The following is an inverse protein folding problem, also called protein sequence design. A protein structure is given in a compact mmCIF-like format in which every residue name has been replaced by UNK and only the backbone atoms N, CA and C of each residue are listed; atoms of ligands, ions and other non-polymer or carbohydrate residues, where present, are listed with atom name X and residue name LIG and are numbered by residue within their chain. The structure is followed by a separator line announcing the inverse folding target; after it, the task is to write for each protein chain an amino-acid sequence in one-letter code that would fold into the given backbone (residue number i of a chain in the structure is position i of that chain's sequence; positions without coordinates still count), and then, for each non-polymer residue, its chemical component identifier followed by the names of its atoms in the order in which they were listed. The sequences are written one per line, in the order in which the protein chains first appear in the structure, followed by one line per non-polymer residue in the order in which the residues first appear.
data_IF_084920761631
#
_entry.id   IF_084920761631
#
_cell.length_a   1.000
_cell.length_b   1.000
_cell.length_c   1.000
_cell.angle_alpha   90.00
_cell.angle_beta   90.00
_cell.angle_gamma   90.00
#
_symmetry.space_group_name_H-M   'P 1'
#
loop_
_entity.id
_entity.type
_entity.pdbx_description
1 polymer ?
#
# COMPACT_ATOMS: atom_id res chain seq x y z
N UNK A 1 1.55 -22.81 3.37
CA UNK A 1 1.35 -22.03 4.61
C UNK A 1 0.19 -21.14 5.11
N UNK A 2 -0.21 -21.11 6.55
CA UNK A 2 -1.42 -20.51 6.46
C UNK A 2 -1.06 -19.31 7.16
N UNK A 3 -1.40 -17.80 6.63
CA UNK A 3 -1.65 -16.65 6.86
C UNK A 3 -2.99 -16.39 7.66
N UNK A 4 -2.67 -15.36 9.02
CA UNK A 4 -3.88 -14.81 9.54
C UNK A 4 -3.49 -13.10 9.56
N UNK A 5 -4.67 -12.22 9.88
CA UNK A 5 -5.39 -11.34 9.80
C UNK A 5 -5.17 -10.72 8.43
N UNK A 6 -5.60 -11.69 7.44
CA UNK A 6 -6.15 -11.42 6.25
C UNK A 6 -7.37 -10.56 5.94
N UNK A 7 -6.95 -9.32 5.89
CA UNK A 7 -8.83 -8.93 5.68
C UNK A 7 -9.08 -9.23 3.90
N UNK A 8 -10.66 -9.13 4.25
CA UNK A 8 -11.28 -9.06 2.86
C UNK A 8 -11.57 -8.02 1.81
N UNK A 9 -10.19 -7.63 1.21
CA UNK A 9 -9.69 -7.02 -0.13
C UNK A 9 -10.11 -7.17 -1.20
N UNK A 10 -10.46 -6.49 -2.07
CA UNK A 10 -10.29 -7.14 -3.89
C UNK A 10 -9.12 -7.71 -4.21
N UNK A 11 -8.23 -6.62 -4.00
CA UNK A 11 -6.76 -6.92 -4.57
C UNK A 11 -6.08 -8.23 -3.54
N UNK A 12 -7.06 -9.00 -2.55
CA UNK A 12 -6.53 -10.10 -1.64
C UNK A 12 -7.60 -11.53 -2.50
N UNK A 13 -8.05 -11.11 -3.20
CA UNK A 13 -9.03 -12.10 -3.87
C UNK A 13 -8.66 -12.32 -5.47
N UNK A 14 -8.15 -10.83 -5.91
CA UNK A 14 -7.26 -11.25 -7.14
C UNK A 14 -6.01 -11.89 -7.38
N UNK A 15 -5.27 -11.56 -5.69
CA UNK A 15 -3.98 -13.17 -5.44
C UNK A 15 -4.38 -14.17 -5.59
N UNK A 16 -5.51 -14.04 -4.73
CA UNK A 16 -5.94 -15.89 -4.69
C UNK A 16 -6.17 -16.42 -6.33
N UNK A 17 -6.50 -15.83 -7.00
CA UNK A 17 -7.37 -16.10 -8.11
C UNK A 17 -5.43 -16.48 -9.08
N UNK A 18 -4.70 -15.42 -8.91
CA UNK A 18 -3.60 -15.71 -9.65
C UNK A 18 -2.82 -16.88 -8.88
N UNK A 19 -2.67 -16.99 -8.27
CA UNK A 19 -2.47 -18.68 -7.15
C UNK A 19 -3.25 -19.66 -7.70
N UNK A 20 -4.39 -19.79 -7.86
CA UNK A 20 -5.00 -20.62 -8.47
C UNK A 20 -4.72 -21.14 -9.64
N UNK A 21 -4.75 -20.16 -10.32
CA UNK A 21 -3.76 -20.19 -12.06
C UNK A 21 -2.93 -20.76 -12.27
N UNK A 22 -1.83 -20.30 -10.93
CA UNK A 22 -1.08 -20.54 -10.90
C UNK A 22 -0.53 -22.52 -10.62
N UNK A 23 -2.08 -23.00 -10.54
CA UNK A 23 -1.84 -24.43 -9.92
C UNK A 23 -2.09 -24.60 -8.08
N UNK A 24 -2.10 -23.51 -7.78
CA UNK A 24 -1.70 -23.60 -5.83
C UNK A 24 -3.24 -23.80 -5.46
N UNK A 25 -3.88 -24.27 -4.43
CA UNK A 25 -5.18 -24.53 -3.97
C UNK A 25 -4.88 -23.88 -2.16
N UNK A 26 -5.70 -22.59 -2.76
CA UNK A 26 -6.37 -21.78 -1.95
C UNK A 26 -7.85 -21.56 -0.58
N UNK A 27 -7.29 -21.81 0.08
CA UNK A 27 -8.44 -22.06 1.14
C UNK A 27 -8.91 -20.33 2.13
N UNK A 28 -9.97 -19.94 2.38
CA UNK A 28 -10.09 -18.47 3.14
C UNK A 28 -11.15 -19.24 4.68
N UNK A 29 -10.64 -18.90 5.61
CA UNK A 29 -11.59 -19.13 6.72
C UNK A 29 -11.83 -17.96 7.46
N UNK A 30 -12.77 -16.93 7.06
CA UNK A 30 -13.09 -15.86 7.90
C UNK A 30 -11.68 -14.81 7.41
N UNK A 31 -10.71 -14.54 8.29
CA UNK A 31 -9.20 -13.70 8.04
C UNK A 31 -7.93 -14.58 8.04
N UNK A 32 -8.53 -15.85 7.67
CA UNK A 32 -7.22 -16.82 7.77
C UNK A 32 -7.02 -17.42 6.33
N UNK A 33 -6.29 -17.41 5.66
CA UNK A 33 -5.88 -17.79 4.51
C UNK A 33 -4.92 -19.00 4.12
N UNK A 34 -5.01 -20.11 3.68
CA UNK A 34 -3.92 -21.35 3.53
C UNK A 34 -3.68 -21.35 2.43
N UNK A 35 -2.70 -21.27 2.18
CA UNK A 35 -1.92 -22.00 0.27
C UNK A 35 -1.38 -22.97 0.18
N UNK A 36 -1.30 -24.19 -0.28
CA UNK A 36 -0.77 -24.97 -1.17
C UNK A 36 -0.47 -24.75 -2.12
N UNK A 37 1.51 -24.71 -2.28
CA UNK A 37 1.56 -24.42 -3.58
C UNK A 37 2.13 -26.05 -4.07
N UNK A 38 2.03 -26.81 -3.41
CA UNK A 38 2.31 -28.50 -4.21
C UNK A 38 1.84 -28.82 -5.55
N UNK A 39 0.98 -27.98 -5.83
CA UNK A 39 0.33 -28.64 -7.24
C UNK A 39 0.75 -27.28 -8.49
N UNK A 40 1.30 -26.60 -8.00
CA UNK A 40 2.02 -25.56 -8.61
C UNK A 40 2.13 -26.13 -9.99
N UNK A 41 1.81 -25.62 -11.20
CA UNK A 41 2.72 -26.46 -12.23
C UNK A 41 2.56 -25.20 -13.47
N UNK A 42 2.46 -23.99 -13.23
CA UNK A 42 1.97 -23.30 -14.26
C UNK A 42 3.32 -21.74 -13.61
N UNK A 43 3.95 -21.13 -14.98
CA UNK A 43 4.96 -20.25 -14.59
C UNK A 43 4.17 -19.01 -15.74
N UNK A 44 3.15 -18.69 -15.66
CA UNK A 44 2.64 -17.70 -16.57
C UNK A 44 1.36 -17.01 -16.23
N UNK A 45 1.59 -15.98 -15.90
CA UNK A 45 -0.19 -14.77 -14.86
C UNK A 45 -0.54 -13.90 -16.89
N UNK A 46 -2.10 -14.41 -16.75
CA UNK A 46 -2.62 -13.80 -18.04
C UNK A 46 -2.78 -12.69 -17.90
N UNK A 47 -2.97 -11.34 -18.87
CA UNK A 47 -2.85 -11.10 -18.80
C UNK A 47 -4.31 -9.52 -18.25
N UNK A 48 -4.86 -10.31 -18.50
CA UNK A 48 -6.03 -9.75 -18.00
C UNK A 48 -6.01 -9.66 -16.21
N UNK A 49 -5.21 -10.54 -15.38
CA UNK A 49 -5.24 -10.87 -14.04
C UNK A 49 -4.24 -9.52 -13.47
N UNK A 50 -3.00 -9.43 -14.93
CA UNK A 50 -1.63 -8.32 -14.31
C UNK A 50 -2.18 -7.31 -14.54
N UNK A 51 -3.66 -6.82 -15.34
CA UNK A 51 -4.23 -5.42 -15.99
C UNK A 51 -4.91 -4.95 -14.68
N UNK A 52 -5.65 -6.05 -13.46
CA UNK A 52 -6.20 -5.62 -12.70
C UNK A 52 -5.87 -5.19 -11.39
N UNK A 53 -4.69 -5.99 -11.24
CA UNK A 53 -4.08 -5.52 -9.77
C UNK A 53 -1.96 -5.39 -10.39
N UNK A 54 -1.60 -3.92 -10.30
CA UNK A 54 -0.81 -3.28 -10.95
C UNK A 54 0.35 -4.57 -9.73
N UNK A 55 0.19 -4.32 -8.46
CA UNK A 55 1.22 -5.70 -7.51
C UNK A 55 1.38 -6.66 -8.14
N UNK A 56 0.73 -7.32 -9.08
CA UNK A 56 0.62 -8.35 -9.81
C UNK A 56 2.61 -8.96 -10.35
N UNK A 57 3.19 -7.34 -10.60
CA UNK A 57 4.45 -7.68 -10.90
C UNK A 57 5.49 -8.18 -9.77
N UNK A 58 5.16 -8.33 -8.82
CA UNK A 58 5.96 -8.63 -7.46
C UNK A 58 5.79 -10.40 -7.51
N UNK A 59 4.90 -10.68 -8.18
CA UNK A 59 5.11 -12.42 -8.49
C UNK A 59 6.18 -13.23 -9.08
N UNK A 60 6.34 -11.92 -10.02
CA UNK A 60 7.91 -12.33 -10.96
C UNK A 60 8.79 -12.82 -10.26
N UNK A 61 8.73 -12.48 -8.81
CA UNK A 61 10.35 -12.66 -8.30
C UNK A 61 10.20 -14.30 -7.59
N UNK A 62 8.93 -14.51 -7.12
CA UNK A 62 9.01 -15.65 -6.55
C UNK A 62 8.84 -16.88 -7.14
N UNK A 63 8.10 -16.47 -8.59
CA UNK A 63 7.65 -17.40 -9.57
C UNK A 63 9.35 -17.49 -10.27
N UNK A 64 10.06 -16.75 -10.77
CA UNK A 64 11.57 -17.15 -11.29
C UNK A 64 12.44 -18.01 -10.79
N UNK A 65 12.11 -17.53 -9.16
CA UNK A 65 13.18 -18.02 -7.86
C UNK A 65 12.35 -19.84 -7.69
N UNK A 66 11.46 -19.93 -8.23
CA UNK A 66 10.84 -21.21 -8.32
C UNK A 66 10.74 -21.85 -9.54
N UNK A 67 10.49 -21.52 -10.52
CA UNK A 67 9.93 -22.21 -11.88
C UNK A 67 11.44 -22.05 -12.68
N UNK A 68 12.05 -21.24 -12.56
CA UNK A 68 13.49 -21.05 -13.34
C UNK A 68 12.78 -20.18 -14.59
N UNK A 69 11.74 -20.39 -14.81
CA UNK A 69 10.96 -19.24 -16.10
C UNK A 69 9.56 -18.43 -15.74
N UNK A 70 9.60 -17.88 -15.64
CA UNK A 70 8.30 -16.77 -15.95
C UNK A 70 7.84 -16.31 -17.11
N UNK A 71 6.31 -16.03 -17.09
CA UNK A 71 6.04 -15.02 -18.91
C UNK A 71 5.05 -14.11 -17.75
N UNK A 72 4.95 -13.03 -17.41
CA UNK A 72 3.89 -12.09 -17.30
C UNK A 72 3.80 -11.17 -18.15
N UNK A 73 2.46 -11.09 -18.17
CA UNK A 73 1.85 -9.41 -19.10
C UNK A 73 2.77 -8.17 -18.79
N UNK A 74 3.14 -7.01 -19.20
CA UNK A 74 3.25 -5.90 -18.66
C UNK A 74 2.03 -5.33 -17.85
N UNK A 75 2.61 -4.75 -16.78
CA UNK A 75 1.14 -4.01 -15.69
C UNK A 75 0.57 -3.56 -16.23
N UNK A 76 -1.19 -2.92 -16.19
CA UNK A 76 -1.70 -2.00 -16.96
C UNK A 76 -1.09 -0.64 -16.41
N UNK A 77 -1.61 0.43 -17.13
CA UNK A 77 -1.37 1.15 -16.83
C UNK A 77 -2.06 2.22 -15.01
N UNK A 78 -1.36 3.22 -14.46
CA UNK A 78 -2.21 3.81 -13.03
C UNK A 78 -2.71 4.78 -13.37
N UNK A 79 -3.49 5.54 -13.01
CA UNK A 79 -4.24 6.55 -13.07
C UNK A 79 -3.35 7.63 -11.78
N UNK A 80 -2.64 7.11 -11.49
CA UNK A 80 -1.60 7.70 -10.01
C UNK A 80 -0.08 8.32 -10.78
N UNK A 81 -0.03 7.92 -12.13
CA UNK A 81 1.66 8.02 -12.67
C UNK A 81 1.82 6.85 -13.30
N UNK A 82 3.06 7.20 -14.14
CA UNK A 82 4.23 6.24 -14.28
C UNK A 82 4.53 5.69 -13.22
N UNK A 83 4.52 4.06 -13.25
CA UNK A 83 5.15 3.46 -12.43
C UNK A 83 5.82 2.16 -13.13
N UNK A 84 7.35 2.77 -13.69
CA UNK A 84 8.09 2.29 -14.14
C UNK A 84 8.68 0.60 -13.76
N UNK A 85 8.51 -0.66 -14.21
CA UNK A 85 9.10 -1.59 -13.40
C UNK A 85 10.45 -1.81 -13.83
N UNK A 86 11.48 -1.15 -14.27
CA UNK A 86 12.69 -1.28 -14.61
C UNK A 86 13.48 -1.57 -13.51
N UNK A 87 13.40 -0.96 -12.20
CA UNK A 87 13.88 -1.51 -11.26
C UNK A 87 13.83 -2.78 -10.81
N UNK A 88 12.64 -3.28 -11.04
CA UNK A 88 12.50 -4.84 -11.15
C UNK A 88 13.19 -5.70 -11.84
N UNK A 89 13.26 -5.65 -13.12
CA UNK A 89 13.96 -6.07 -13.97
C UNK A 89 15.49 -5.98 -13.61
N UNK A 90 15.92 -4.90 -13.27
CA UNK A 90 17.83 -4.53 -13.51
C UNK A 90 17.63 -5.35 -11.80
N UNK A 91 17.27 -5.81 -11.34
CA UNK A 91 16.98 -6.49 -9.77
C UNK A 91 17.38 -7.90 -10.48
N UNK A 92 16.35 -8.02 -10.97
CA UNK A 92 16.13 -9.64 -11.08
C UNK A 92 17.67 -10.22 -12.52
N UNK A 93 17.84 -9.01 -13.09
CA UNK A 93 19.30 -9.32 -14.18
C UNK A 93 20.60 -9.09 -13.18
N UNK A 94 20.65 -8.53 -12.06
CA UNK A 94 21.78 -9.01 -11.36
C UNK A 94 21.82 -10.18 -10.85
N UNK A 95 20.57 -10.65 -10.49
CA UNK A 95 20.82 -12.37 -10.22
C UNK A 95 20.67 -13.57 -11.15
N UNK A 96 20.98 -12.91 -12.44
CA UNK A 96 21.61 -13.96 -13.67
C UNK A 96 20.13 -14.32 -14.51
N UNK A 97 19.26 -13.31 -14.05
CA UNK A 97 17.55 -13.52 -14.57
C UNK A 97 17.78 -12.96 -16.15
N UNK A 98 17.82 -14.05 -17.07
CA UNK A 98 17.29 -13.04 -18.56
C UNK A 98 15.69 -12.69 -19.03
N UNK A 99 16.26 -11.88 -19.60
CA UNK A 99 14.69 -11.02 -19.32
C UNK A 99 14.90 -10.17 -20.72
N UNK A 100 13.47 -10.98 -21.49
CA UNK A 100 13.27 -10.12 -23.10
C UNK A 100 11.77 -9.58 -22.74
N UNK A 101 11.76 -8.77 -23.37
CA UNK A 101 10.61 -7.87 -23.46
C UNK A 101 9.50 -7.63 -24.99
N UNK A 102 8.90 -8.67 -25.29
CA UNK A 102 8.38 -8.61 -26.74
C UNK A 102 6.33 -8.63 -26.35
N UNK A 103 6.06 -7.89 -27.55
CA UNK A 103 4.66 -7.64 -27.32
C UNK A 103 3.68 -7.59 -26.04
N UNK A 104 3.83 -7.07 -25.59
CA UNK A 104 3.57 -6.75 -23.92
C UNK A 104 3.66 -7.94 -22.92
N UNK A 105 4.35 -8.66 -23.00
CA UNK A 105 5.02 -9.41 -22.36
C UNK A 105 6.12 -9.34 -21.85
N UNK A 106 6.58 -9.92 -20.31
CA UNK A 106 7.96 -10.25 -19.97
C UNK A 106 8.52 -11.64 -19.53
N UNK A 107 8.88 -11.82 -20.44
CA UNK A 107 9.83 -13.42 -20.49
C UNK A 107 10.99 -13.66 -19.62
N UNK A 108 10.80 -14.09 -18.76
CA UNK A 108 12.28 -14.10 -17.72
C UNK A 108 12.85 -15.75 -17.68
N UNK A 109 13.70 -15.96 -18.07
CA UNK A 109 14.42 -17.42 -17.78
C UNK A 109 15.98 -17.45 -16.97
N UNK A 110 16.49 -18.23 -16.67
CA UNK A 110 17.18 -18.60 -15.82
C UNK A 110 18.12 -20.08 -16.16
N UNK A 111 18.87 -20.36 -16.16
CA UNK A 111 19.41 -22.06 -15.40
C UNK A 111 19.57 -21.81 -14.04
N UNK A 112 20.50 -20.94 -13.33
CA UNK A 112 19.88 -20.35 -12.08
C UNK A 112 20.16 -19.28 -11.41
N UNK A 113 19.83 -18.85 -10.70
CA UNK A 113 20.01 -17.61 -9.59
C UNK A 113 21.04 -17.80 -8.64
N UNK A 114 21.50 -16.74 -8.92
CA UNK A 114 22.82 -16.74 -8.23
C UNK A 114 22.94 -15.28 -7.83
N UNK A 115 23.18 -15.30 -6.35
CA UNK A 115 23.59 -13.84 -5.16
C UNK A 115 24.48 -12.92 -6.12
N UNK A 116 24.13 -11.96 -6.03
CA UNK A 116 24.59 -10.39 -5.89
C UNK A 116 24.64 -9.07 -5.49
N UNK A 117 25.01 -8.24 -5.95
CA UNK A 117 25.20 -6.96 -5.23
C UNK A 117 23.89 -6.35 -6.41
N UNK A 118 22.88 -5.78 -5.51
CA UNK A 118 21.72 -5.05 -6.14
C UNK A 118 21.58 -3.75 -5.44
N UNK A 119 21.60 -2.44 -6.56
CA UNK A 119 21.50 -1.29 -5.92
C UNK A 119 20.39 -0.60 -6.86
N UNK A 120 19.32 -0.50 -5.68
CA UNK A 120 18.16 0.09 -6.30
C UNK A 120 18.67 1.92 -6.55
N UNK A 121 18.25 2.30 -7.50
CA UNK A 121 18.10 4.09 -7.78
C UNK A 121 17.81 4.59 -7.35
N UNK A 122 16.38 3.90 -6.78
CA UNK A 122 15.31 4.46 -5.51
C UNK A 122 14.67 3.25 -4.93
N UNK A 123 14.68 3.75 -3.42
CA UNK A 123 14.10 2.99 -2.20
C UNK A 123 12.78 2.34 -3.04
N UNK A 124 12.21 1.62 -4.09
CA UNK A 124 11.10 1.20 -4.15
C UNK A 124 10.38 -0.06 -3.61
N UNK A 125 9.21 -0.11 -3.03
CA UNK A 125 9.35 -0.78 -1.99
C UNK A 125 8.86 -2.58 -3.07
N UNK A 126 7.97 -2.15 -4.32
CA UNK A 126 8.12 -3.81 -5.12
C UNK A 126 9.19 -3.90 -5.49
N UNK A 127 10.20 -3.59 -6.20
CA UNK A 127 11.43 -3.93 -6.50
C UNK A 127 12.20 -4.76 -5.24
N UNK A 128 11.96 -4.24 -4.37
CA UNK A 128 12.79 -4.67 -2.58
C UNK A 128 12.15 -6.09 -2.67
N UNK A 129 11.05 -6.03 -2.88
CA UNK A 129 9.70 -7.65 -2.18
C UNK A 129 10.65 -8.04 -3.66
N UNK A 130 10.55 -7.99 -5.30
CA UNK A 130 10.43 -9.21 -6.27
C UNK A 130 12.03 -9.41 -6.13
N UNK A 131 13.16 -8.45 -5.70
CA UNK A 131 14.67 -8.79 -5.10
C UNK A 131 14.85 -10.23 -4.05
N UNK A 132 14.43 -9.72 -3.42
CA UNK A 132 14.04 -10.70 -1.88
C UNK A 132 13.53 -12.24 -2.18
N UNK A 133 12.25 -12.02 -2.96
CA UNK A 133 11.58 -13.01 -3.28
C UNK A 133 12.58 -13.79 -4.19
N UNK A 134 12.93 -13.43 -4.76
CA UNK A 134 13.97 -14.01 -6.19
C UNK A 134 15.28 -14.51 -5.67
N UNK A 135 15.66 -13.59 -4.23
CA UNK A 135 17.05 -14.10 -3.81
C UNK A 135 17.09 -14.71 -2.89
N UNK A 136 16.22 -15.43 -2.39
CA UNK A 136 15.56 -16.02 -0.82
C UNK A 136 16.07 -17.77 -0.95
N UNK A 137 16.19 -17.98 -2.63
CA UNK A 137 16.43 -19.48 -3.17
C UNK A 137 17.86 -19.54 -4.37
N UNK A 138 18.52 -18.26 -4.35
CA UNK A 138 19.66 -17.70 -4.99
C UNK A 138 20.74 -18.47 -4.43
N UNK A 139 21.81 -19.10 -5.45
CA UNK A 139 23.34 -19.85 -4.85
C UNK A 139 24.18 -18.57 -4.42
N UNK A 140 24.34 -18.78 -2.76
CA UNK A 140 25.00 -17.89 -2.08
C UNK A 140 24.61 -16.29 -1.46
N UNK A 141 25.33 -15.27 -1.81
CA UNK A 141 24.63 -14.38 -1.17
C UNK A 141 24.29 -12.92 -1.85
N UNK A 142 23.41 -12.58 -1.40
CA UNK A 142 22.91 -11.43 -1.79
C UNK A 142 22.99 -9.66 -1.11
N UNK A 143 22.76 -9.00 -1.56
CA UNK A 143 23.07 -7.68 -0.94
C UNK A 143 22.27 -6.86 -1.81
N UNK A 144 20.97 -6.23 -1.52
CA UNK A 144 20.42 -5.04 -1.91
C UNK A 144 20.82 -3.99 -1.03
N UNK A 145 21.30 -2.59 -1.52
CA UNK A 145 21.58 -1.79 -1.40
C UNK A 145 20.51 -0.18 -1.49
N UNK A 146 20.24 0.32 -1.14
CA UNK A 146 18.86 1.51 -1.26
C UNK A 146 17.44 0.79 -1.01
N UNK A 147 17.77 -0.90 -0.28
CA UNK A 147 16.39 -0.86 0.00
C UNK A 147 15.20 -0.02 0.49
N UNK A 148 13.99 -0.39 -0.06
CA UNK A 148 13.08 0.02 0.84
C UNK A 148 12.96 -0.29 2.28
N UNK A 149 12.28 0.86 3.13
CA UNK A 149 12.86 0.79 4.44
C UNK A 149 11.37 0.37 5.44
N UNK A 150 10.50 0.58 4.59
CA UNK A 150 8.59 0.24 4.87
C UNK A 150 8.58 -0.55 5.58
N UNK A 151 7.67 -0.62 7.25
CA UNK A 151 7.28 -1.74 7.45
C UNK A 151 6.85 -2.97 6.55
N UNK A 152 6.39 -2.79 5.48
CA UNK A 152 5.59 -4.08 4.81
C UNK A 152 6.90 -4.63 4.43
N UNK A 153 8.17 -4.63 4.22
CA UNK A 153 9.32 -4.66 4.04
C UNK A 153 10.09 -6.12 4.84
N UNK A 154 10.06 -5.22 6.19
CA UNK A 154 10.41 -6.29 7.39
C UNK A 154 9.54 -7.22 7.50
N UNK A 155 7.72 -6.82 7.59
CA UNK A 155 6.96 -8.01 7.61
C UNK A 155 7.28 -9.34 6.69
N UNK A 156 7.60 -8.76 5.51
CA UNK A 156 8.07 -10.02 4.30
C UNK A 156 9.36 -10.74 4.69
N UNK A 157 10.10 -10.13 5.09
CA UNK A 157 11.46 -10.66 5.27
C UNK A 157 11.41 -11.66 6.70
N UNK A 158 10.70 -10.99 8.13
CA UNK A 158 10.00 -11.84 8.71
C UNK A 158 9.50 -13.53 8.68
N UNK A 159 8.34 -13.65 7.81
CA UNK A 159 7.67 -14.23 6.43
C UNK A 159 8.31 -15.02 6.33
N UNK A 160 9.57 -14.55 5.37
CA UNK A 160 10.19 -15.19 4.68
C UNK A 160 10.93 -16.13 5.67
N UNK A 161 11.79 -15.57 6.99
CA UNK A 161 12.53 -15.93 7.73
C UNK A 161 11.88 -17.16 8.75
N UNK A 162 10.52 -17.20 9.03
CA UNK A 162 9.76 -17.96 9.53
C UNK A 162 9.44 -19.47 8.27
N UNK A 163 9.56 -19.31 6.76
CA UNK A 163 10.25 -20.25 6.26
C UNK A 163 11.32 -21.13 5.62
N UNK A 164 12.46 -20.05 6.88
CA UNK A 164 13.69 -21.11 6.53
C UNK A 164 14.46 -19.72 5.90
N UNK A 165 13.86 -19.03 5.20
CA UNK A 165 14.90 -18.05 4.59
C UNK A 165 15.86 -17.92 5.63
N UNK A 166 16.93 -16.94 5.12
CA UNK A 166 18.03 -16.22 5.69
C UNK A 166 18.18 -14.90 5.53
N UNK A 167 17.40 -13.93 5.65
CA UNK A 167 17.38 -12.68 5.72
C UNK A 167 17.41 -11.77 6.49
N UNK A 168 18.24 -10.59 6.82
CA UNK A 168 18.82 -9.77 7.81
C UNK A 168 18.57 -8.02 6.44
N UNK A 169 18.62 -7.28 7.73
CA UNK A 169 18.58 -5.80 7.25
C UNK A 169 17.65 -5.07 7.06
N UNK A 170 16.29 -5.95 6.68
CA UNK A 170 15.15 -5.20 6.85
C UNK A 170 14.29 -3.99 7.95
N UNK A 171 14.32 -2.86 6.84
CA UNK A 171 13.65 -2.22 8.16
C UNK A 171 14.93 -0.69 7.62
N UNK A 172 16.32 -1.46 7.19
CA UNK A 172 17.51 -0.26 7.30
C UNK A 172 17.57 -0.75 5.38
N UNK A 173 18.41 0.40 5.01
CA UNK A 173 19.14 0.66 3.49
C UNK A 173 19.78 -0.56 2.80
N UNK A 174 19.80 -1.56 3.40
CA UNK A 174 21.02 -2.63 3.12
C UNK A 174 19.97 -3.81 3.47
N UNK A 175 19.57 -4.29 2.73
CA UNK A 175 19.54 -6.07 3.13
C UNK A 175 20.49 -7.20 2.87
N UNK A 176 20.57 -8.05 3.36
CA UNK A 176 21.28 -9.10 2.72
C UNK A 176 20.83 -10.43 3.47
N UNK A 177 20.86 -11.35 2.07
CA UNK A 177 20.09 -12.55 1.84
C UNK A 177 21.47 -13.53 1.68
N UNK A 178 21.31 -14.96 2.64
CA UNK A 178 21.89 -15.94 2.49
C UNK A 178 20.84 -17.01 1.98
N UNK A 179 21.26 -17.76 0.63
CA UNK A 179 20.51 -18.05 -0.07
C UNK A 179 19.91 -19.57 0.06
N UNK A 180 18.88 -20.10 0.67
CA UNK A 180 18.87 -21.44 1.45
C UNK A 180 18.29 -22.05 0.04
N UNK A 181 18.12 -23.75 -0.55
CA UNK A 181 18.16 -24.51 -1.13
C UNK A 181 16.80 -25.00 -1.11
N UNK A 182 16.00 -24.72 -0.13
CA UNK A 182 14.34 -25.24 -0.26
C UNK A 182 14.16 -24.21 1.19
N UNK A 183 12.77 -23.67 0.61
CA UNK A 183 11.88 -23.16 1.96
C UNK A 183 10.70 -24.22 2.30
N UNK A 184 10.02 -23.66 3.49
CA UNK A 184 8.99 -24.77 4.19
C UNK A 184 7.58 -24.02 4.19
N UNK A 185 6.51 -24.61 4.50
CA UNK A 185 5.53 -23.78 4.86
C UNK A 185 5.46 -23.27 6.15
N UNK A 186 4.91 -22.09 6.14
CA UNK A 186 4.48 -21.84 7.95
C UNK A 186 3.00 -21.11 8.11
N UNK A 187 3.28 -21.20 9.81
CA UNK A 187 2.06 -20.09 9.94
C UNK A 187 2.68 -18.51 10.36
N UNK A 188 1.81 -17.53 9.98
CA UNK A 188 2.52 -16.46 10.00
C UNK A 188 1.02 -15.66 10.61
N UNK A 189 1.30 -14.13 11.10
CA UNK A 189 0.06 -13.26 11.08
C UNK A 189 0.59 -12.01 10.97
N UNK A 190 0.12 -12.06 9.90
CA UNK A 190 0.75 -10.48 8.94
C UNK A 190 0.14 -9.07 10.08
N UNK A 191 1.33 -8.42 9.60
CA UNK A 191 1.13 -6.88 10.57
C UNK A 191 -0.15 -6.30 10.29
N UNK A 192 -0.66 -5.42 11.11
CA UNK A 192 -1.67 -4.39 10.61
C UNK A 192 -1.70 -3.50 10.08
N UNK A 193 -2.40 -2.98 8.99
CA UNK A 193 -2.67 -1.79 7.99
C UNK A 193 -2.38 -0.23 8.78
N UNK A 194 -1.29 -0.21 8.63
CA UNK A 194 -0.72 1.55 9.18
C UNK A 194 -1.53 2.65 8.64
N UNK A 195 -1.66 2.52 6.79
CA UNK A 195 -2.28 3.22 6.20
C UNK A 195 -4.57 3.54 6.59
N UNK A 196 -4.71 2.25 6.61
CA UNK A 196 -5.90 2.33 6.84
C UNK A 196 -5.85 2.69 8.71
N UNK A 197 -5.37 2.31 9.42
CA UNK A 197 -5.20 2.49 10.66
C UNK A 197 -5.19 4.49 10.23
N UNK A 198 -4.49 4.59 9.53
CA UNK A 198 -3.95 6.43 9.58
C UNK A 198 -5.54 7.50 9.04
N UNK A 199 -6.15 6.40 8.50
CA UNK A 199 -7.52 6.91 7.67
C UNK A 199 -8.38 7.15 8.25
N UNK A 200 -8.60 5.79 9.45
CA UNK A 200 -9.86 5.82 10.61
C UNK A 200 -9.35 6.92 11.55
N UNK A 201 -7.91 7.44 11.87
CA UNK A 201 -7.70 8.55 12.36
C UNK A 201 -8.00 9.84 11.90
N UNK A 202 -7.73 9.56 10.20
CA UNK A 202 -8.27 11.10 9.51
C UNK A 202 -9.83 11.51 9.88
N UNK A 203 -10.46 10.10 10.14
CA UNK A 203 -11.71 9.95 9.56
C UNK A 203 -12.68 10.27 11.12
N UNK A 204 -12.12 10.41 11.98
CA UNK A 204 -12.12 10.76 13.98
C UNK A 204 -11.58 12.23 13.94
N UNK A 205 -10.23 12.48 13.14
CA UNK A 205 -10.07 13.72 13.01
C UNK A 205 -11.20 15.10 12.75
N UNK A 206 -11.48 14.76 11.41
CA UNK A 206 -12.41 15.41 10.48
C UNK A 206 -13.40 15.93 11.17
N UNK A 207 -14.15 14.94 11.65
CA UNK A 207 -15.66 15.30 12.54
C UNK A 207 -14.86 15.88 13.75
N UNK A 208 -14.26 15.83 14.49
CA UNK A 208 -13.97 16.41 16.25
C UNK A 208 -14.07 15.14 16.99
N UNK A 209 -13.75 13.98 16.87
CA UNK A 209 -14.70 13.06 17.27
C UNK A 209 -13.17 12.46 18.21
N UNK A 210 -13.63 11.49 19.13
CA UNK A 210 -12.50 10.46 19.67
C UNK A 210 -12.58 9.10 19.41
N UNK A 211 -11.24 8.44 19.48
CA UNK A 211 -11.15 7.11 18.41
C UNK A 211 -10.32 6.61 19.20
N UNK A 212 -10.72 5.24 19.62
CA UNK A 212 -9.35 4.07 20.19
C UNK A 212 -9.38 2.88 18.82
N UNK A 213 -8.06 2.78 18.43
CA UNK A 213 -7.75 1.89 17.27
C UNK A 213 -6.54 1.13 18.56
N UNK A 214 -7.28 -0.49 18.24
CA UNK A 214 -6.16 -1.27 18.50
C UNK A 214 -5.85 -2.13 17.68
N UNK A 215 -5.17 -3.24 18.27
CA UNK A 215 -4.42 -4.38 17.18
C UNK A 215 -3.68 -3.05 16.06
N UNK A 216 -2.77 -2.14 16.32
CA UNK A 216 -1.99 -0.95 15.60
C UNK A 216 -0.80 -1.22 15.85
N UNK A 217 0.60 -0.83 15.16
CA UNK A 217 1.65 -0.33 16.01
C UNK A 217 2.19 0.94 15.61
N UNK A 218 2.11 1.52 16.38
CA UNK A 218 2.14 3.16 16.70
C UNK A 218 3.61 3.26 15.94
N UNK A 219 4.60 2.24 16.13
CA UNK A 219 6.08 2.83 15.60
C UNK A 219 6.01 2.88 14.15
N UNK A 220 5.52 2.36 13.05
CA UNK A 220 4.92 2.44 11.95
C UNK A 220 4.57 3.61 11.37
N UNK A 221 3.79 4.14 12.03
CA UNK A 221 2.67 5.37 11.73
C UNK A 221 3.74 6.66 12.94
N UNK A 222 4.46 7.31 12.93
CA UNK A 222 5.22 7.84 12.98
C UNK A 222 5.27 9.52 12.66
N UNK A 223 5.39 9.34 11.18
CA UNK A 223 5.20 10.84 10.42
C UNK A 223 3.86 11.24 10.52
N UNK A 224 2.69 10.18 10.34
CA UNK A 224 1.21 10.38 10.17
C UNK A 224 0.69 10.99 11.57
N UNK A 225 1.39 10.35 12.57
CA UNK A 225 1.05 11.04 13.61
C UNK A 225 1.57 12.41 14.18
N UNK A 226 2.91 12.35 14.09
CA UNK A 226 3.14 13.60 13.92
C UNK A 226 2.34 14.84 13.65
N UNK A 227 2.14 14.99 12.08
CA UNK A 227 1.29 15.65 11.39
C UNK A 227 -0.24 15.76 12.06
N UNK A 228 -1.06 14.61 12.21
CA UNK A 228 -2.21 15.32 13.19
C UNK A 228 -2.04 16.12 14.85
N UNK A 229 -1.01 15.21 15.55
CA UNK A 229 -0.32 16.25 16.72
C UNK A 229 0.22 17.62 15.94
N UNK A 230 0.73 18.01 14.42
CA UNK A 230 0.42 19.92 14.23
C UNK A 230 -0.83 20.15 14.26
N UNK A 231 -1.57 19.24 13.61
CA UNK A 231 -3.03 19.89 13.59
C UNK A 231 -4.41 19.84 15.00
N UNK A 232 -3.05 19.57 16.21
CA UNK A 232 -3.64 20.04 17.20
C UNK A 232 -4.70 18.43 17.68
N UNK A 233 -4.53 17.69 17.14
CA UNK A 233 -4.84 16.57 18.01
C UNK A 233 -4.17 15.99 18.92
N UNK A 234 -4.89 15.31 19.94
CA UNK A 234 -4.55 14.86 21.32
C UNK A 234 -4.27 13.10 20.83
N UNK A 235 -2.95 12.98 21.18
CA UNK A 235 -2.54 11.06 20.86
C UNK A 235 -2.35 10.77 22.45
N UNK A 236 -2.73 10.00 22.65
CA UNK A 236 -2.32 9.09 24.13
C UNK A 236 -1.69 7.70 23.02
N UNK A 237 -0.49 7.01 23.15
CA UNK A 237 0.07 5.99 22.14
C UNK A 237 0.58 4.90 23.38
N UNK A 238 -0.19 3.70 22.94
CA UNK A 238 0.23 2.66 23.79
C UNK A 238 0.99 1.47 23.28
N UNK A 239 1.43 0.59 23.63
CA UNK A 239 2.16 -0.42 22.41
C UNK A 239 1.18 -1.16 21.26
N UNK A 240 0.00 -1.22 21.40
CA UNK A 240 -0.51 -1.89 19.95
C UNK A 240 -1.81 -1.11 20.18
N UNK A 241 -1.90 -0.16 20.46
CA UNK A 241 -3.20 1.08 20.79
C UNK A 241 -3.27 2.94 20.28
N UNK A 242 -3.69 3.28 20.08
CA UNK A 242 -3.79 4.59 19.59
C UNK A 242 -5.36 5.33 20.29
N UNK A 243 -5.24 6.01 21.38
CA UNK A 243 -6.10 6.43 21.57
C UNK A 243 -6.07 8.48 20.90
N UNK A 244 -6.93 8.83 20.29
CA UNK A 244 -6.81 10.04 19.38
C UNK A 244 -8.29 10.68 20.03
N UNK A 245 -8.27 12.06 20.52
CA UNK A 245 -9.37 12.92 20.51
C UNK A 245 -9.08 14.02 19.58
N UNK A 246 -9.46 14.54 18.83
CA UNK A 246 -9.48 15.60 17.90
C UNK A 246 -10.10 16.86 18.52
N UNK A 247 -9.61 18.04 18.07
CA UNK A 247 -10.27 19.72 18.53
C UNK A 247 -11.44 19.91 18.39
N UNK A 248 -11.91 20.60 18.39
CA UNK A 248 -13.60 21.49 18.02
C UNK A 248 -12.96 22.02 16.24
N UNK A 249 -11.76 22.43 15.94
CA UNK A 249 -11.52 23.02 15.26
C UNK A 249 -9.95 22.43 14.52
N UNK A 250 -9.46 21.83 13.64
CA UNK A 250 -8.35 21.27 13.49
C UNK A 250 -7.50 22.89 13.05
N UNK A 251 -6.00 22.66 12.95
CA UNK A 251 -4.98 23.59 12.51
C UNK A 251 -4.28 23.36 10.97
N UNK A 252 -3.79 24.23 10.30
CA UNK A 252 -2.96 23.67 9.21
C UNK A 252 -1.81 23.74 9.46
N UNK A 253 -1.52 22.56 8.45
CA UNK A 253 -0.43 21.94 8.05
C UNK A 253 0.64 22.50 7.31
N UNK A 254 1.64 23.08 7.88
CA UNK A 254 1.98 24.39 7.29
C UNK A 254 2.60 23.42 6.12
N UNK A 255 3.37 22.81 6.09
CA UNK A 255 3.93 21.43 4.74
C UNK A 255 4.21 19.97 4.71
N UNK A 256 3.54 19.41 4.41
CA UNK A 256 3.84 18.21 4.14
C UNK A 256 4.10 17.78 2.39
N UNK A 257 5.46 17.07 2.84
CA UNK A 257 6.18 16.61 1.83
C UNK A 257 5.82 14.33 1.85
N UNK A 258 5.53 14.36 0.72
CA UNK A 258 5.53 12.47 0.36
C UNK A 258 7.02 12.76 -0.12
N UNK A 259 7.54 11.17 0.94
CA UNK A 259 8.99 10.53 0.67
C UNK A 259 8.53 8.93 1.42
N UNK A 260 9.84 8.28 0.86
CA UNK A 260 10.27 6.75 1.19
C UNK A 260 9.84 7.00 2.68
N UNK A 261 9.51 5.69 2.79
CA UNK A 261 9.21 5.61 4.68
C UNK A 261 10.79 5.86 5.58
N UNK A 262 11.28 6.54 6.49
CA UNK A 262 10.46 6.84 7.82
C UNK A 262 9.67 7.94 7.14
N UNK A 263 9.77 8.96 6.23
CA UNK A 263 9.07 10.08 5.45
C UNK A 263 7.34 9.67 5.64
N UNK A 264 6.63 10.75 5.17
CA UNK A 264 5.62 11.30 5.01
C UNK A 264 4.94 10.03 4.30
N UNK A 265 4.12 8.82 4.15
CA UNK A 265 3.49 7.98 2.96
C UNK A 265 2.45 8.88 1.95
N UNK A 266 3.24 8.64 0.58
CA UNK A 266 2.12 9.33 -0.38
C UNK A 266 0.59 8.78 -0.23
N UNK A 267 0.49 7.45 0.43
CA UNK A 267 -0.92 6.47 0.24
C UNK A 267 -1.71 7.26 1.83
N UNK A 268 -1.48 8.35 2.31
CA UNK A 268 -2.12 8.76 3.39
C UNK A 268 -1.94 10.46 2.64
N UNK A 269 -1.37 10.88 2.04
CA UNK A 269 -1.37 12.05 1.68
C UNK A 269 -2.90 12.77 0.90
N UNK A 270 -4.05 11.44 0.16
CA UNK A 270 -5.15 12.05 -0.26
C UNK A 270 -6.11 12.32 1.61
N UNK A 271 -6.16 11.56 2.33
CA UNK A 271 -6.86 11.58 3.45
C UNK A 271 -6.93 12.96 4.11
N UNK A 272 -5.14 12.86 4.40
CA UNK A 272 -4.85 14.02 5.13
C UNK A 272 -4.94 15.59 4.28
N UNK A 273 -4.90 15.47 3.10
CA UNK A 273 -5.61 16.82 2.18
C UNK A 273 -7.00 17.13 2.75
N UNK A 274 -7.86 16.00 3.08
CA UNK A 274 -8.91 15.85 3.13
C UNK A 274 -9.43 17.21 4.54
N UNK A 275 -8.51 16.30 5.20
CA UNK A 275 -8.52 17.00 6.60
C UNK A 275 -8.21 18.70 6.55
N UNK A 276 -7.00 18.83 5.53
CA UNK A 276 -6.85 20.41 5.50
C UNK A 276 -8.17 20.75 4.74
N UNK A 277 -9.04 20.63 4.20
CA UNK A 277 -9.68 21.02 4.14
C UNK A 277 -10.90 21.56 4.53
N UNK A 278 -11.03 21.91 6.07
CA UNK A 278 -11.06 22.38 6.99
C UNK A 278 -10.71 23.11 8.03
N UNK A 279 -9.67 22.80 7.72
CA UNK A 279 -8.51 23.20 8.97
C UNK A 279 -8.31 24.92 8.80
N UNK A 280 -8.14 25.29 10.09
CA UNK A 280 -7.96 26.53 10.16
C UNK A 280 -6.36 26.87 9.38
N UNK A 281 -6.59 27.99 8.64
CA UNK A 281 -4.93 28.39 7.69
C UNK A 281 -4.86 27.37 6.56
N UNK A 282 -3.55 27.67 5.99
CA UNK A 282 -3.43 27.18 4.48
C UNK A 282 -2.32 26.11 4.83
N UNK A 283 -1.97 24.94 4.19
CA UNK A 283 -2.01 23.90 4.18
C UNK A 283 -0.93 23.56 2.69
N UNK A 284 -0.34 22.78 2.55
CA UNK A 284 1.16 22.95 0.78
C UNK A 284 1.24 21.33 1.27
N UNK A 285 0.56 20.54 0.46
CA UNK A 285 1.50 19.45 -0.17
C UNK A 285 2.14 19.27 -1.06
N UNK A 286 2.93 18.54 -1.17
CA UNK A 286 4.16 18.24 -2.12
C UNK A 286 4.37 16.73 -2.48
N UNK A 287 3.57 16.63 -3.65
CA UNK A 287 4.05 14.59 -4.23
C UNK A 287 5.27 14.71 -4.55
N UNK A 288 6.06 13.92 -4.25
CA UNK A 288 7.78 13.62 -4.21
C UNK A 288 7.53 12.26 -5.33
N UNK A 289 6.49 11.21 -4.94
CA UNK A 289 6.43 10.11 -5.28
C UNK A 289 6.06 9.87 -6.37
N UNK A 290 4.36 10.37 -7.04
CA UNK A 290 3.57 9.95 -7.83
C UNK A 290 3.69 11.76 -8.54
N UNK A 291 3.03 11.29 -10.24
CA UNK A 291 2.97 12.53 -11.21
C UNK A 291 1.39 13.06 -10.58
N UNK A 292 0.88 12.19 -10.70
CA UNK A 292 -0.45 12.30 -11.14
C UNK A 292 -1.45 12.18 -10.01
N UNK A 293 -0.79 12.23 -8.42
CA UNK A 293 -1.55 11.48 -7.20
C UNK A 293 -2.73 12.87 -6.74
N UNK A 294 -2.98 13.78 -7.71
CA UNK A 294 -4.35 14.87 -7.14
C UNK A 294 -5.43 14.64 -7.61
N UNK A 295 -5.74 13.62 -8.35
CA UNK A 295 -6.99 13.67 -9.40
C UNK A 295 -8.11 13.29 -8.10
N UNK A 296 -8.19 13.13 -7.18
CA UNK A 296 -9.43 13.36 -5.97
C UNK A 296 -9.52 15.31 -5.86
N UNK A 297 -8.87 15.52 -6.11
CA UNK A 297 -8.79 17.31 -5.55
C UNK A 297 -9.78 18.08 -6.47
N UNK A 298 -10.21 17.70 -7.76
CA UNK A 298 -11.91 17.94 -8.30
C UNK A 298 -12.98 17.74 -7.94
N UNK A 299 -12.76 16.45 -7.15
CA UNK A 299 -13.95 15.92 -6.39
C UNK A 299 -14.02 16.45 -5.24
N UNK A 300 -13.01 16.63 -4.47
CA UNK A 300 -13.19 17.22 -2.94
C UNK A 300 -13.19 18.84 -3.45
N UNK A 301 -13.14 19.64 -4.76
CA UNK A 301 -13.46 21.03 -5.43
C UNK A 301 -14.75 21.28 -5.41
N UNK A 302 -15.75 19.99 -5.67
CA UNK A 302 -17.39 19.94 -5.57
C UNK A 302 -17.80 19.90 -4.51
N UNK A 303 -16.98 19.27 -3.22
CA UNK A 303 -17.65 19.58 -1.88
C UNK A 303 -17.38 20.95 -1.92
N UNK A 304 -17.01 22.04 -2.10
CA UNK A 304 -16.84 23.40 -1.60
C UNK A 304 -15.19 23.48 -1.36
N UNK A 305 -14.35 22.61 -1.77
CA UNK A 305 -13.10 22.48 -0.88
C UNK A 305 -12.01 23.70 -1.53
N UNK A 306 -11.45 24.99 -1.18
CA UNK A 306 -10.19 25.49 -1.70
C UNK A 306 -8.88 24.94 -1.90
N UNK A 307 -8.92 24.33 -3.10
CA UNK A 307 -7.65 23.97 -3.72
C UNK A 307 -6.83 23.98 -5.24
N UNK A 308 -5.58 24.63 -4.88
CA UNK A 308 -4.81 24.71 -6.49
C UNK A 308 -3.94 24.41 -6.21
N UNK A 309 -3.85 23.05 -7.37
CA UNK A 309 -3.03 22.43 -8.03
C UNK A 309 -2.22 22.96 -8.99
N UNK A 310 -0.62 23.16 -8.67
CA UNK A 310 0.31 23.35 -9.66
C UNK A 310 1.92 21.95 -9.59
N UNK A 311 1.96 21.54 -10.80
CA UNK A 311 2.40 20.41 -10.89
C UNK A 311 2.16 19.37 -9.74
N UNK A 312 3.69 19.54 -8.99
CA UNK A 312 3.63 18.54 -7.59
C UNK A 312 2.95 19.05 -6.47
N UNK A 313 2.53 20.25 -6.70
CA UNK A 313 2.32 20.62 -4.99
C UNK A 313 0.52 21.37 -5.23
N UNK A 314 0.20 21.03 -3.97
CA UNK A 314 -1.55 21.32 -3.80
C UNK A 314 -1.60 22.34 -2.70
N UNK A 315 -2.06 23.80 -3.13
CA UNK A 315 -2.31 24.68 -1.75
C UNK A 315 -3.73 24.50 -1.31
N UNK A 316 -4.07 23.94 0.21
CA UNK A 316 -5.28 24.17 0.46
C UNK A 316 -5.39 25.00 1.31
N UNK A 317 -6.66 26.02 1.30
CA UNK A 317 -6.91 26.65 2.03
C UNK A 317 -8.09 26.19 2.86
N UNK A 318 -8.21 26.11 4.01
CA UNK A 318 -9.38 25.10 4.88
C UNK A 318 -10.44 26.47 4.78
N UNK A 319 -12.21 25.71 4.72
CA UNK A 319 -12.87 26.31 4.67
C UNK A 319 -13.82 26.24 5.93
N UNK A 320 -15.01 26.78 5.77
CA UNK A 320 -15.54 26.58 6.97
C UNK A 320 -16.50 25.21 7.19
N UNK A 321 -16.47 24.74 5.92
CA UNK A 321 -17.60 23.63 6.21
C UNK A 321 -17.60 23.31 4.47
N UNK A 322 -17.23 22.02 4.10
CA UNK A 322 -17.61 21.14 3.07
C UNK A 322 -19.11 21.11 3.13
N UNK A 323 -19.51 20.37 1.16
CA UNK A 323 -21.41 20.23 0.93
C UNK A 323 -21.67 19.28 0.88
N UNK A 324 -22.06 18.46 0.92
CA UNK A 324 -22.69 17.14 0.08
C UNK A 324 -22.65 17.13 -1.66
N UNK A 325 -22.27 16.22 -1.84
CA UNK A 325 -22.52 15.97 -3.61
C UNK A 325 -22.30 14.93 -4.14
N UNK A 326 -22.41 14.82 -5.15
CA UNK A 326 -22.15 13.20 -6.03
C UNK A 326 -20.66 13.69 -6.62
N UNK A 327 -19.98 12.50 -6.11
CA UNK A 327 -18.22 12.71 -6.23
C UNK A 327 -18.63 10.73 -6.89
N UNK A 328 -17.08 10.96 -7.37
CA UNK A 328 -16.80 9.70 -8.15
C UNK A 328 -15.00 9.28 -7.38
N UNK A 329 -15.23 7.80 -7.03
CA UNK A 329 -13.73 7.80 -6.78
C UNK A 329 -12.76 7.08 -7.92
N UNK A 330 -11.83 7.60 -8.73
CA UNK A 330 -10.98 6.91 -9.71
C UNK A 330 -9.95 6.14 -8.97
N UNK A 331 -9.21 6.95 -7.92
CA UNK A 331 -8.50 5.64 -7.15
C UNK A 331 -8.51 5.16 -5.82
N UNK A 332 -7.71 4.44 -5.20
CA UNK A 332 -8.34 3.56 -4.06
C UNK A 332 -7.82 5.06 -2.76
N UNK A 333 -6.61 5.74 -2.61
CA UNK A 333 -6.91 6.20 -1.64
C UNK A 333 -7.50 7.79 -1.81
N UNK A 334 -7.26 8.22 -2.91
CA UNK A 334 -8.79 10.03 -3.15
C UNK A 334 -10.23 8.79 -2.97
N UNK A 335 -10.57 7.97 -3.10
CA UNK A 335 -12.39 7.47 -2.56
C UNK A 335 -12.01 7.10 -1.23
N UNK A 336 -10.47 6.84 -0.59
CA UNK A 336 -10.61 7.11 0.84
C UNK A 336 -10.86 8.88 1.43
N UNK A 337 -10.79 9.15 1.01
CA UNK A 337 -10.42 10.84 1.18
C UNK A 337 -11.48 11.83 0.79
N UNK A 338 -12.28 10.89 -0.34
CA UNK A 338 -13.41 11.34 -0.22
C UNK A 338 -15.25 10.90 0.59
N UNK A 339 -14.61 9.75 1.33
CA UNK A 339 -14.96 9.17 2.60
C UNK A 339 -14.92 10.27 3.59
N UNK A 340 -13.63 10.48 4.25
CA UNK A 340 -12.93 10.94 4.93
C UNK A 340 -13.75 12.30 4.83
N UNK A 341 -13.93 12.96 3.73
CA UNK A 341 -14.60 14.79 3.29
C UNK A 341 -16.00 14.24 3.82
N UNK A 342 -16.19 13.18 3.36
CA UNK A 342 -18.22 13.58 3.04
C UNK A 342 -18.45 13.21 4.77
N UNK A 343 -17.39 12.51 5.83
CA UNK A 343 -18.20 12.42 6.72
C UNK A 343 -18.28 13.94 7.77
N UNK A 344 -17.71 15.14 7.22
CA UNK A 344 -17.49 16.37 7.75
C UNK A 344 -18.38 17.38 7.37
N UNK A 345 -19.31 16.83 5.72
CA UNK A 345 -19.67 17.60 4.71
C UNK A 345 -21.31 18.21 5.22
N UNK A 346 -21.65 19.13 5.00
CA UNK A 346 -23.54 19.00 5.44
C UNK A 346 -24.15 18.56 4.33
N UNK A 347 -25.33 18.02 4.66
CA UNK A 347 -25.97 17.31 3.78
C UNK A 347 -25.32 15.68 3.11
N UNK A 348 -25.76 15.19 1.62
CA UNK A 348 -25.30 13.93 1.79
C UNK A 348 -24.96 13.95 0.66
N UNK A 349 -23.80 13.32 0.73
CA UNK A 349 -22.03 12.99 -0.48
C UNK A 349 -22.29 11.28 -1.05
N UNK A 350 -22.97 11.38 -2.29
CA UNK A 350 -22.75 10.24 -2.66
C UNK A 350 -22.06 9.31 -3.73
N UNK A 351 -20.84 8.68 -3.23
CA UNK A 351 -19.69 8.45 -3.73
C UNK A 351 -19.81 7.35 -4.76
N UNK A 352 -19.66 7.46 -5.97
CA UNK A 352 -20.09 6.18 -6.99
C UNK A 352 -17.75 5.65 -7.22
N UNK A 353 -18.05 4.75 -7.96
CA UNK A 353 -16.52 3.86 -7.95
C UNK A 353 -15.69 3.62 -6.76
N UNK A 354 -16.91 2.74 -5.28
CA UNK A 354 -16.74 2.25 -4.31
C UNK A 354 -15.59 0.78 -4.92
N UNK A 355 -15.59 0.03 -6.01
CA UNK A 355 -14.82 -0.44 -6.53
C UNK A 355 -13.05 -0.46 -6.44
N UNK A 356 -12.67 1.27 -6.18
CA UNK A 356 -11.85 1.12 -6.31
C UNK A 356 -11.13 1.50 -4.52
N UNK A 357 -12.30 1.59 -3.67
CA UNK A 357 -11.89 1.62 -2.08
C UNK A 357 -12.23 0.28 -1.54
N UNK A 358 -12.41 -0.92 -2.11
CA UNK A 358 -13.09 -1.63 -1.86
C UNK A 358 -11.24 -2.59 -2.16
N UNK A 359 -10.51 -2.10 -3.16
CA UNK A 359 -9.09 -2.96 -3.09
C UNK A 359 -8.51 -2.49 -2.11
N UNK A 360 -8.07 -1.24 -1.14
CA UNK A 360 -7.54 -1.71 0.37
C UNK A 360 -8.65 -1.37 1.49
N UNK A 361 -9.95 -1.49 1.64
CA UNK A 361 -10.75 -1.08 2.46
C UNK A 361 -11.81 -2.09 3.02
N UNK A 362 -11.59 -2.51 3.79
CA UNK A 362 -12.68 -3.71 4.05
C UNK A 362 -13.81 -3.33 5.30
N UNK A 363 -14.97 -3.25 4.03
CA UNK A 363 -16.50 -2.66 4.71
C UNK A 363 -15.97 -1.58 6.00
N UNK A 364 -15.45 -0.74 5.01
CA UNK A 364 -15.39 0.90 5.67
C UNK A 364 -16.72 1.53 6.24
N UNK A 365 -17.69 1.47 5.23
CA UNK A 365 -18.74 1.85 5.68
C UNK A 365 -19.20 1.24 7.05
N UNK A 366 -18.69 0.08 7.11
CA UNK A 366 -19.83 -1.13 8.32
C UNK A 366 -19.02 -0.14 9.61
N UNK A 367 -17.53 -0.60 9.59
CA UNK A 367 -16.35 0.45 10.57
C UNK A 367 -16.84 1.51 10.76
N UNK A 368 -16.99 2.58 10.30
CA UNK A 368 -17.88 4.05 9.92
C UNK A 368 -19.11 4.04 10.70
N UNK A 369 -19.97 3.23 10.66
CA UNK A 369 -21.32 2.98 11.34
C UNK A 369 -21.20 2.55 12.58
N UNK A 370 -20.64 1.74 12.55
CA UNK A 370 -19.99 1.36 14.55
C UNK A 370 -19.37 2.76 15.09
N UNK A 371 -18.84 3.35 14.28
CA UNK A 371 -18.12 4.11 15.05
C UNK A 371 -19.04 5.80 15.04
N UNK A 372 -20.36 5.62 14.82
CA UNK A 372 -21.27 6.61 14.96
C UNK A 372 -21.55 7.22 13.09
N UNK A 373 -20.65 7.07 12.58
CA UNK A 373 -21.14 7.88 10.90
C UNK A 373 -22.55 7.37 10.42
N UNK A 374 -23.16 8.42 10.21
CA UNK A 374 -24.72 8.40 8.81
C UNK A 374 -23.80 7.91 7.70
N UNK A 375 -23.49 6.30 7.41
CA UNK A 375 -23.13 6.13 6.07
C UNK A 375 -23.72 4.61 5.65
N UNK A 376 -24.70 4.88 4.54
CA UNK A 376 -24.80 3.09 3.78
C UNK A 376 -24.38 2.82 2.42
N UNK A 377 -24.33 1.38 2.28
CA UNK A 377 -23.70 0.76 1.14
C UNK A 377 -25.24 0.82 -0.19
N UNK A 378 -25.55 1.29 -1.04
CA UNK A 378 -26.67 0.88 -1.81
C UNK A 378 -25.81 0.51 -3.26
#
# INVERSE_FOLDING_TARGET
CTLKNCPYLRDVDKTDLVLERLGCRVHRAGNIVTVDTRGMCDCKICEDLMREMRSSIIFLGAIISRCKKAVVSMPGGCPIGLRPIDLHLKALRELGVDIQEEHGYIKCSTDKIVGGNIHLDFPSVGATENAMLAAVCAEGFTTITNAAREPEIVDLGNFLNCMGAKVRGMGGSVIKIEGVSKLHGAEYTIMPDRIVAATYLAASAITGGEICLKNVNPRDMGAMLHVLLDMGVQLRIEKDKIIQKAPKKLESIHIVRTMPYPGFPTDIQSPFMALATVARGTSVFIENIFENRFQHVDELTRMGADIKVEGRSAVVRGVNVLQGANVVARELRGGAALVVAALAANGTTTIGGTEFIDRGYENIEKYLLECGAKIRRE
#
